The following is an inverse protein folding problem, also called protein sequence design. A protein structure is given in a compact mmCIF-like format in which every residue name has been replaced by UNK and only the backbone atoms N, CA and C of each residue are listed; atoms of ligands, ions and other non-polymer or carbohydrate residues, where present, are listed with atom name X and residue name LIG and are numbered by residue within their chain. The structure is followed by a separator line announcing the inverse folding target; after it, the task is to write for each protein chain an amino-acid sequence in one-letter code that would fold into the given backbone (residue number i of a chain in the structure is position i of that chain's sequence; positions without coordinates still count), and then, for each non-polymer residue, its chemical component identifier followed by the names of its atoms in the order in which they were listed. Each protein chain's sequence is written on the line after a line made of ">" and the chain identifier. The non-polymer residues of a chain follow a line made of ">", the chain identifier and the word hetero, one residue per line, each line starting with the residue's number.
data_IF_512500889570
#
_entry.id   IF_512500889570
#
_cell.length_a   1.000
_cell.length_b   1.000
_cell.length_c   1.000
_cell.angle_alpha   90.00
_cell.angle_beta   90.00
_cell.angle_gamma   90.00
#
_symmetry.space_group_name_H-M   'P 1'
#
loop_
_entity.id
_entity.type
_entity.pdbx_description
1 polymer ?
#
# COMPACT_ATOMS: atom_id res chain seq x y z
N UNK A 1 29.50 9.52 5.58
CA UNK A 1 28.15 10.29 5.71
C UNK A 1 28.57 11.55 4.48
N UNK A 2 27.22 11.91 3.80
CA UNK A 2 26.81 12.86 2.74
C UNK A 2 27.02 13.93 3.87
N UNK A 3 27.67 15.24 3.17
CA UNK A 3 27.32 16.44 3.77
C UNK A 3 26.06 16.78 3.21
N UNK A 4 25.35 17.34 4.61
CA UNK A 4 24.12 17.83 4.31
C UNK A 4 23.99 18.96 3.56
N UNK A 5 22.56 19.83 3.17
CA UNK A 5 22.21 21.04 2.90
C UNK A 5 22.50 22.34 4.19
N UNK A 6 23.01 23.50 3.92
CA UNK A 6 23.03 24.01 5.01
C UNK A 6 22.00 24.26 5.27
N UNK A 7 21.59 24.64 6.67
CA UNK A 7 20.69 25.31 7.58
C UNK A 7 19.41 24.10 7.39
N UNK A 8 19.82 22.63 6.79
CA UNK A 8 18.71 21.61 6.78
C UNK A 8 19.38 20.40 7.71
N UNK A 9 19.47 20.52 8.90
CA UNK A 9 20.38 19.60 9.98
C UNK A 9 18.63 18.86 10.08
N UNK A 10 19.24 17.57 10.53
CA UNK A 10 18.45 16.54 11.17
C UNK A 10 18.05 16.91 12.48
N UNK A 11 16.67 16.76 12.60
CA UNK A 11 16.32 17.33 14.16
C UNK A 11 16.44 15.88 14.57
N UNK A 12 17.70 15.90 16.35
CA UNK A 12 18.15 14.35 16.66
C UNK A 12 17.21 14.64 18.49
N UNK A 13 16.62 15.71 18.35
CA UNK A 13 15.99 15.85 19.40
C UNK A 13 14.21 15.60 19.88
N UNK A 14 13.35 16.09 19.05
CA UNK A 14 12.23 15.84 19.22
C UNK A 14 11.60 14.35 19.15
N UNK A 15 10.57 13.93 19.94
CA UNK A 15 10.26 12.87 19.90
C UNK A 15 9.29 12.52 18.68
N UNK A 16 9.63 10.91 17.81
CA UNK A 16 9.09 10.71 16.45
C UNK A 16 7.50 10.47 17.09
N UNK A 17 6.90 10.02 17.79
CA UNK A 17 5.79 9.68 18.31
C UNK A 17 4.93 10.61 18.26
N UNK A 18 3.84 10.54 17.61
CA UNK A 18 2.79 11.51 17.54
C UNK A 18 3.01 12.63 16.10
N UNK A 19 4.11 12.37 15.35
CA UNK A 19 4.58 13.41 14.47
C UNK A 19 4.21 12.91 12.78
N UNK A 20 2.98 11.68 12.80
CA UNK A 20 2.32 11.52 11.67
C UNK A 20 1.08 11.25 12.00
N UNK A 21 -0.08 12.01 10.85
CA UNK A 21 -1.26 11.80 10.70
C UNK A 21 -1.73 10.15 10.94
N UNK A 22 -2.82 9.94 11.70
CA UNK A 22 -3.01 8.19 11.82
C UNK A 22 -3.40 8.02 10.28
N UNK A 23 -3.30 7.26 9.62
CA UNK A 23 -4.16 6.43 8.52
C UNK A 23 -4.23 5.22 9.00
N UNK A 24 -5.43 4.65 8.13
CA UNK A 24 -5.86 3.32 8.11
C UNK A 24 -5.27 2.45 7.08
N UNK A 25 -4.65 2.99 6.26
CA UNK A 25 -4.14 1.97 4.56
C UNK A 25 -3.67 3.19 4.00
N UNK A 26 -2.09 2.42 3.37
CA UNK A 26 -1.54 3.33 2.33
C UNK A 26 -1.18 2.96 1.12
N UNK A 27 -1.75 3.64 -0.25
CA UNK A 27 -1.36 2.76 -1.25
C UNK A 27 0.15 3.44 -1.44
N UNK A 28 1.06 2.04 -1.70
CA UNK A 28 2.36 2.72 -1.75
C UNK A 28 2.31 1.95 -3.62
N UNK A 29 2.34 2.75 -4.86
CA UNK A 29 2.10 2.91 -5.91
C UNK A 29 3.70 2.33 -6.84
N UNK A 30 4.14 1.25 -7.32
CA UNK A 30 5.36 0.95 -7.83
C UNK A 30 5.45 1.16 -9.62
N UNK A 31 6.01 2.33 -9.07
CA UNK A 31 6.33 3.31 -10.37
C UNK A 31 8.03 2.46 -10.81
N UNK A 32 8.87 2.22 -10.54
CA UNK A 32 10.36 1.86 -10.86
C UNK A 32 10.87 3.05 -10.80
N UNK A 33 10.23 4.38 -10.61
CA UNK A 33 11.24 5.27 -10.57
C UNK A 33 12.16 6.12 -9.29
N UNK A 34 12.74 6.54 -9.16
CA UNK A 34 13.72 7.11 -8.00
C UNK A 34 13.33 8.38 -6.98
N UNK A 35 12.60 9.53 -7.99
CA UNK A 35 12.13 10.28 -7.58
C UNK A 35 10.95 11.01 -8.32
N UNK A 36 10.24 11.90 -7.73
CA UNK A 36 8.81 12.58 -8.01
C UNK A 36 8.94 13.98 -8.04
N UNK A 37 8.35 14.71 -8.69
CA UNK A 37 7.74 15.84 -8.25
C UNK A 37 7.39 15.90 -6.72
N UNK A 38 7.04 16.83 -6.00
CA UNK A 38 6.56 17.09 -4.32
C UNK A 38 5.08 16.50 -4.09
N UNK A 39 4.56 16.69 -5.42
CA UNK A 39 3.45 16.03 -5.71
C UNK A 39 2.90 14.93 -6.32
N UNK A 40 3.21 14.27 -6.02
CA UNK A 40 2.95 12.66 -6.57
C UNK A 40 1.58 12.19 -7.66
N UNK A 41 0.30 13.66 -6.88
CA UNK A 41 -0.38 13.10 -8.39
C UNK A 41 -0.60 14.16 -9.55
N UNK A 42 0.74 14.97 -9.46
CA UNK A 42 1.05 15.87 -10.46
C UNK A 42 2.21 15.22 -11.27
N UNK A 43 2.59 14.00 -11.37
CA UNK A 43 3.35 13.28 -12.59
C UNK A 43 2.71 12.92 -13.82
N UNK A 44 3.54 12.83 -14.51
CA UNK A 44 3.08 12.48 -15.89
C UNK A 44 1.61 13.86 -15.98
N UNK A 45 1.96 15.13 -15.80
CA UNK A 45 0.92 16.05 -15.87
C UNK A 45 -0.42 15.75 -15.34
N UNK A 46 -0.47 15.00 -14.52
CA UNK A 46 -2.11 14.43 -13.48
C UNK A 46 -2.24 12.81 -14.51
N UNK A 47 -1.93 12.65 -15.19
CA UNK A 47 -2.38 10.86 -15.60
C UNK A 47 -1.89 10.31 -15.06
N UNK A 48 -2.02 9.81 -14.09
CA UNK A 48 -1.01 8.77 -13.21
C UNK A 48 -2.20 8.13 -11.73
N UNK A 49 -1.94 6.63 -11.85
CA UNK A 49 -2.69 6.36 -10.59
C UNK A 49 -3.33 6.90 -9.46
N UNK A 50 -1.97 7.46 -8.69
CA UNK A 50 -2.50 8.55 -7.67
C UNK A 50 -3.49 9.94 -7.91
N UNK A 51 -3.22 10.33 -9.15
CA UNK A 51 -4.53 11.38 -9.34
C UNK A 51 -5.71 10.44 -9.08
N UNK A 52 -5.73 9.71 -9.62
CA UNK A 52 -6.95 8.74 -10.90
C UNK A 52 -7.62 8.72 -8.95
N UNK A 53 -6.99 7.67 -7.97
CA UNK A 53 -7.46 7.63 -6.63
C UNK A 53 -7.63 9.09 -5.98
N UNK A 54 -6.90 9.60 -6.00
CA UNK A 54 -7.12 11.05 -5.41
C UNK A 54 -8.18 11.87 -5.48
N UNK A 55 -8.80 11.59 -6.59
CA UNK A 55 -10.56 11.90 -7.57
C UNK A 55 -11.40 11.44 -6.67
N UNK A 56 -10.88 10.46 -6.34
CA UNK A 56 -12.15 9.08 -6.02
C UNK A 56 -12.28 9.40 -4.25
N UNK A 57 -10.96 9.41 -3.41
CA UNK A 57 -10.67 9.52 -1.93
C UNK A 57 -10.62 10.59 -1.79
N UNK A 58 -10.12 11.79 -2.19
CA UNK A 58 -9.66 13.03 -1.97
C UNK A 58 -10.60 13.70 -1.43
N UNK A 59 -10.27 15.25 -1.37
CA UNK A 59 -11.46 16.41 -0.86
C UNK A 59 -12.16 16.39 -1.91
N UNK A 60 -13.19 16.21 -1.74
CA UNK A 60 -14.86 16.43 -2.68
C UNK A 60 -14.69 15.19 -3.71
N UNK A 61 -13.98 13.83 -3.21
CA UNK A 61 -14.24 12.62 -4.47
C UNK A 61 -15.46 12.46 -3.51
N UNK A 62 -16.10 10.73 -4.46
CA UNK A 62 -17.37 10.84 -3.86
C UNK A 62 -17.05 9.45 -3.29
N UNK A 63 -16.06 8.98 -2.51
CA UNK A 63 -15.53 8.19 -1.61
C UNK A 63 -14.64 8.97 -0.64
N UNK A 64 -14.07 10.30 -0.03
CA UNK A 64 -14.19 11.47 0.62
C UNK A 64 -14.35 10.86 2.39
N UNK A 65 -13.68 10.30 2.87
CA UNK A 65 -14.17 9.82 3.92
C UNK A 65 -13.44 10.84 5.02
N UNK A 66 -12.97 12.18 6.03
CA UNK A 66 -12.13 12.57 7.17
C UNK A 66 -11.53 11.31 8.03
N UNK A 67 -11.81 10.32 8.52
CA UNK A 67 -12.41 9.42 9.52
C UNK A 67 -11.04 8.22 8.50
N UNK A 68 -11.40 8.06 7.86
CA UNK A 68 -10.38 7.21 6.92
C UNK A 68 -8.94 7.47 6.05
N UNK A 69 -7.79 7.74 6.72
CA UNK A 69 -7.21 9.18 6.09
C UNK A 69 -6.01 7.52 5.11
N UNK A 70 -5.92 7.93 3.66
CA UNK A 70 -5.15 6.26 2.88
C UNK A 70 -4.04 7.44 2.19
N UNK A 71 -2.71 7.29 2.83
CA UNK A 71 -1.94 8.16 2.15
C UNK A 71 -1.78 7.43 0.47
N UNK A 72 -1.64 8.16 -0.24
CA UNK A 72 -1.04 7.76 -1.65
C UNK A 72 0.41 8.59 -1.73
N UNK A 73 0.91 7.18 -2.28
CA UNK A 73 2.88 7.36 -2.26
C UNK A 73 2.97 6.31 -3.62
N UNK A 74 3.99 6.79 -4.07
CA UNK A 74 4.85 6.29 -5.08
C UNK A 74 6.24 5.70 -4.45
N UNK A 75 6.49 4.64 -5.31
CA UNK A 75 7.67 4.11 -4.36
C UNK A 75 8.70 3.50 -5.59
N UNK A 76 9.77 3.07 -5.56
CA UNK A 76 10.72 2.57 -6.54
C UNK A 76 10.89 1.23 -7.05
N UNK A 77 10.07 0.67 -6.32
CA UNK A 77 9.82 -0.56 -6.74
C UNK A 77 9.12 -0.86 -7.95
N UNK A 78 9.83 -1.83 -9.06
CA UNK A 78 9.21 -2.10 -10.42
C UNK A 78 7.99 -2.66 -10.56
N UNK A 79 7.09 -2.33 -11.19
CA UNK A 79 5.61 -2.91 -11.27
C UNK A 79 5.58 -4.24 -12.00
N UNK A 80 4.77 -4.97 -11.60
CA UNK A 80 4.41 -6.30 -12.02
C UNK A 80 4.67 -6.54 -13.82
N UNK A 81 5.58 -6.95 -14.54
CA UNK A 81 5.61 -7.38 -15.74
C UNK A 81 3.97 -7.55 -16.25
N UNK A 82 3.46 -7.16 -17.18
CA UNK A 82 2.21 -7.87 -17.73
C UNK A 82 2.15 -8.93 -18.66
N UNK A 83 1.28 -9.66 -18.53
CA UNK A 83 1.57 -11.09 -19.47
C UNK A 83 1.07 -10.76 -21.19
N UNK A 84 1.83 -11.65 -21.81
CA UNK A 84 1.43 -10.72 -23.32
C UNK A 84 0.67 -10.21 -23.83
N UNK A 85 -0.61 -11.02 -23.33
CA UNK A 85 -2.04 -10.28 -23.90
C UNK A 85 -2.94 -9.30 -23.54
N UNK A 86 -1.84 -8.68 -22.73
CA UNK A 86 -2.12 -7.40 -21.60
C UNK A 86 -1.12 -5.93 -21.87
N UNK A 87 -0.19 -6.63 -22.84
CA UNK A 87 1.09 -5.90 -22.67
C UNK A 87 0.62 -4.13 -23.25
N UNK A 88 -0.27 -3.87 -24.12
CA UNK A 88 -0.67 -2.78 -24.68
C UNK A 88 -1.84 -1.68 -23.78
N UNK A 89 -2.09 -2.51 -22.56
CA UNK A 89 -2.95 -2.31 -21.82
C UNK A 89 -2.03 -1.56 -20.82
N UNK A 90 -1.84 -0.09 -20.39
CA UNK A 90 -1.11 0.40 -19.08
C UNK A 90 -1.73 0.20 -18.08
N UNK A 91 -0.45 -0.73 -17.19
CA UNK A 91 -1.02 -0.90 -15.73
C UNK A 91 0.23 -0.76 -15.14
N UNK A 92 -0.06 -0.67 -13.96
CA UNK A 92 1.40 -0.51 -12.68
C UNK A 92 0.54 -1.55 -11.70
N UNK A 93 1.19 -1.95 -10.41
CA UNK A 93 0.86 -2.55 -9.49
C UNK A 93 1.15 -1.41 -7.72
N UNK A 94 0.61 -2.18 -6.94
CA UNK A 94 0.70 -1.35 -5.34
C UNK A 94 0.86 -2.58 -4.37
N UNK A 95 1.49 -1.65 -3.54
CA UNK A 95 0.94 -2.60 -2.21
C UNK A 95 -0.13 -1.70 -1.16
N UNK A 96 -0.43 -2.15 -0.35
CA UNK A 96 -1.47 -1.58 0.55
C UNK A 96 -0.81 -2.30 1.95
N UNK A 97 -0.72 -0.93 2.72
CA UNK A 97 -0.50 -1.25 4.22
C UNK A 97 -1.16 -0.43 4.84
N UNK A 98 -1.74 -0.83 6.65
CA UNK A 98 -0.56 -1.90 7.24
C UNK A 98 -1.61 -3.31 6.69
N UNK A 99 -2.24 -3.54 5.13
CA UNK A 99 -3.10 -4.75 5.00
C UNK A 99 -2.24 -5.92 4.27
N UNK A 100 -0.80 -5.14 4.42
CA UNK A 100 0.16 -6.47 3.70
C UNK A 100 -0.28 -6.94 2.55
N UNK A 101 -0.85 -5.85 1.36
CA UNK A 101 -1.45 -7.07 0.12
C UNK A 101 -1.36 -6.23 -1.02
N UNK A 102 -0.14 -7.05 -2.21
CA UNK A 102 0.08 -6.59 -3.61
C UNK A 102 -1.33 -6.86 -4.41
N UNK A 103 -1.97 -5.68 -5.28
CA UNK A 103 -2.27 -5.86 -6.80
C UNK A 103 -1.46 -5.92 -7.66
N UNK A 104 -0.99 -6.75 -8.19
CA UNK A 104 -0.21 -6.57 -9.15
C UNK A 104 -0.39 -6.22 -10.78
N UNK A 105 -1.77 -6.10 -10.90
CA UNK A 105 -2.19 -5.43 -12.14
C UNK A 105 -3.19 -4.31 -11.93
N UNK A 106 -2.97 -3.08 -12.61
CA UNK A 106 -4.07 -1.85 -11.89
C UNK A 106 -4.38 -1.22 -13.53
N UNK A 107 -5.00 -1.46 -14.12
CA UNK A 107 -5.42 -0.59 -15.32
C UNK A 107 -5.83 0.45 -14.75
N UNK A 108 -5.65 1.59 -15.62
CA UNK A 108 -6.02 2.96 -14.97
C UNK A 108 -7.63 3.36 -15.88
N UNK A 109 -8.54 2.30 -15.82
CA UNK A 109 -9.78 2.70 -16.51
C UNK A 109 -10.66 2.95 -14.95
N UNK A 110 -11.83 4.03 -15.17
CA UNK A 110 -12.64 3.75 -13.84
C UNK A 110 -13.16 2.81 -12.93
N UNK A 111 -13.58 2.05 -14.13
CA UNK A 111 -14.15 0.81 -13.28
C UNK A 111 -13.00 0.26 -12.44
N UNK A 112 -11.41 0.01 -13.05
CA UNK A 112 -10.20 -0.55 -12.04
C UNK A 112 -10.07 0.59 -11.40
N UNK A 113 -10.00 1.64 -11.06
CA UNK A 113 -9.69 2.55 -9.85
C UNK A 113 -10.71 2.51 -9.13
N UNK A 114 -11.90 2.66 -9.60
CA UNK A 114 -13.25 2.38 -8.51
C UNK A 114 -12.98 1.17 -7.65
N UNK A 115 -12.66 -0.69 -8.60
CA UNK A 115 -12.53 -1.72 -7.69
C UNK A 115 -11.27 -1.66 -6.98
N UNK A 116 -10.33 -0.63 -7.35
CA UNK A 116 -9.03 -0.82 -5.60
C UNK A 116 -9.83 -0.11 -4.85
N UNK A 117 -10.42 1.00 -4.96
CA UNK A 117 -10.73 1.95 -3.72
C UNK A 117 -11.74 1.05 -3.04
N UNK A 118 -13.11 0.78 -3.81
CA UNK A 118 -14.75 -0.18 -2.94
C UNK A 118 -13.81 -1.32 -2.70
N UNK A 119 -13.01 -2.11 -3.37
CA UNK A 119 -12.57 -3.13 -3.06
C UNK A 119 -11.02 -3.54 -1.87
N UNK A 120 -10.50 -2.38 -1.58
CA UNK A 120 -9.49 -2.70 -0.98
C UNK A 120 -8.97 -1.43 -0.04
N UNK A 121 -9.81 -0.12 -0.51
CA UNK A 121 -8.76 1.22 0.14
C UNK A 121 -10.12 1.33 1.18
N UNK A 122 -11.19 1.53 0.88
CA UNK A 122 -11.86 1.79 1.79
C UNK A 122 -12.07 1.28 2.96
N UNK A 123 -12.78 1.61 4.65
CA UNK A 123 -12.85 0.67 5.65
C UNK A 123 -14.12 -0.12 5.74
N UNK A 124 -13.50 -1.50 6.40
CA UNK A 124 -14.70 -2.50 6.28
C UNK A 124 -15.77 -2.00 7.39
N UNK A 125 -15.41 -1.51 8.55
CA UNK A 125 -16.19 -1.05 9.14
C UNK A 125 -15.69 0.78 9.56
N UNK A 126 -17.13 1.73 9.52
CA UNK A 126 -17.34 2.90 9.50
C UNK A 126 -16.64 3.14 10.83
N UNK A 127 -16.34 4.85 10.80
CA UNK A 127 -16.55 5.31 12.63
C UNK A 127 -17.92 5.75 12.62
N UNK A 128 -17.86 5.15 14.14
CA UNK A 128 -19.28 6.15 15.01
C UNK A 128 -19.63 7.21 14.00
N UNK A 129 -19.08 8.38 14.08
CA UNK A 129 -19.82 9.20 12.78
C UNK A 129 -20.24 9.26 11.94
N UNK A 130 -20.36 8.25 11.45
CA UNK A 130 -21.40 8.08 10.59
C UNK A 130 -23.08 7.52 10.85
N UNK A 131 -22.80 7.31 12.17
CA UNK A 131 -24.19 6.90 12.51
C UNK A 131 -25.52 8.33 12.10
N UNK A 132 -25.35 9.13 11.82
CA UNK A 132 -26.03 10.46 10.92
C UNK A 132 -25.78 10.22 9.52
N UNK A 133 -25.69 9.45 8.84
CA UNK A 133 -25.51 9.72 7.38
C UNK A 133 -26.72 8.35 6.93
N UNK A 134 -27.27 8.54 6.15
CA UNK A 134 -28.37 7.73 5.06
C UNK A 134 -27.30 6.35 5.09
N UNK A 135 -28.38 4.90 5.41
CA UNK A 135 -27.69 3.83 4.95
C UNK A 135 -26.95 4.03 3.34
N UNK A 136 -27.42 4.45 2.14
CA UNK A 136 -27.09 4.75 1.07
C UNK A 136 -25.33 5.36 1.46
N UNK A 137 -25.27 6.71 1.82
CA UNK A 137 -24.13 7.32 2.19
C UNK A 137 -23.11 6.53 2.76
N UNK A 138 -23.48 5.48 3.76
CA UNK A 138 -22.55 4.48 4.25
C UNK A 138 -22.57 3.80 3.41
N UNK A 139 -23.28 2.52 3.07
CA UNK A 139 -23.11 1.87 2.27
C UNK A 139 -21.76 1.90 1.10
N UNK A 140 -22.04 3.40 0.21
CA UNK A 140 -21.07 4.09 -0.39
C UNK A 140 -19.32 4.37 -0.10
N UNK A 141 -19.60 4.55 1.98
CA UNK A 141 -18.01 4.59 1.61
C UNK A 141 -17.60 2.90 2.45
N UNK A 142 -18.42 2.42 2.66
CA UNK A 142 -17.81 0.93 2.86
C UNK A 142 -17.09 -0.09 1.56
N UNK A 143 -16.30 -0.72 2.42
CA UNK A 143 -15.26 -1.74 1.66
C UNK A 143 -16.47 -2.55 0.77
N UNK A 144 -16.28 -3.38 -0.24
CA UNK A 144 -17.04 -4.38 -1.11
C UNK A 144 -16.32 -5.17 -1.27
N UNK A 145 -15.94 -6.47 -0.89
CA UNK A 145 -15.69 -7.59 -1.60
C UNK A 145 -15.68 -7.87 -3.22
N UNK A 146 -17.05 -7.62 -3.68
CA UNK A 146 -17.81 -7.93 -4.97
C UNK A 146 -16.91 -6.90 -5.70
N UNK A 147 -16.07 -5.95 -5.28
CA UNK A 147 -15.24 -4.96 -6.56
C UNK A 147 -13.46 -5.72 -6.57
N UNK A 148 -13.14 -6.52 -5.62
CA UNK A 148 -12.06 -7.46 -5.79
C UNK A 148 -12.36 -8.01 -6.93
N UNK A 149 -13.11 -8.44 -7.41
CA UNK A 149 -13.56 -9.30 -8.58
C UNK A 149 -13.16 -8.68 -9.99
N UNK A 150 -13.42 -7.42 -9.76
CA UNK A 150 -13.05 -6.36 -11.01
C UNK A 150 -11.29 -6.64 -10.96
N UNK A 151 -10.53 -6.58 -10.25
CA UNK A 151 -8.78 -6.51 -10.52
C UNK A 151 -8.38 -8.16 -10.77
N UNK A 152 -7.08 -8.09 -10.74
CA UNK A 152 -6.63 -9.44 -10.92
C UNK A 152 -6.15 -10.07 -9.30
N UNK A 153 -6.37 -11.22 -8.92
CA UNK A 153 -6.32 -11.73 -7.47
C UNK A 153 -5.41 -11.16 -7.32
N UNK A 154 -5.28 -10.01 -5.44
CA UNK A 154 -4.20 -9.70 -5.13
C UNK A 154 -3.57 -10.91 -4.57
N UNK A 155 -2.24 -10.62 -4.19
CA UNK A 155 -1.30 -11.34 -3.54
C UNK A 155 -0.89 -11.11 -1.78
N UNK A 156 -0.50 -11.80 -0.89
CA UNK A 156 -0.66 -11.76 -0.11
C UNK A 156 1.06 -11.02 0.29
N UNK A 157 1.31 -10.46 0.98
CA UNK A 157 2.98 -10.10 1.27
C UNK A 157 3.22 -10.40 2.18
N UNK A 158 3.89 -11.52 2.18
CA UNK A 158 5.21 -12.34 3.73
C UNK A 158 6.85 -11.41 3.63
N UNK A 159 7.06 -10.58 2.50
CA UNK A 159 8.05 -9.81 2.82
C UNK A 159 8.46 -8.56 3.49
N UNK A 160 9.53 -8.79 3.93
CA UNK A 160 10.44 -7.34 4.26
C UNK A 160 10.51 -6.03 3.88
N UNK A 161 9.32 -5.29 3.75
CA UNK A 161 9.60 -3.93 2.79
C UNK A 161 10.38 -3.06 4.23
N UNK A 162 11.19 -2.47 3.12
CA UNK A 162 12.30 -1.92 3.60
C UNK A 162 11.85 -0.24 3.02
N UNK A 163 11.03 1.04 3.43
CA UNK A 163 10.85 1.89 2.77
C UNK A 163 11.69 2.82 3.50
N UNK A 164 12.26 3.90 2.42
CA UNK A 164 13.19 5.09 2.34
C UNK A 164 12.96 6.09 1.98
N UNK A 165 12.78 7.48 2.59
CA UNK A 165 12.37 8.58 1.58
C UNK A 165 13.38 9.04 1.09
N UNK A 166 13.28 8.79 -0.22
CA UNK A 166 14.13 9.45 -1.64
C UNK A 166 13.74 10.79 -2.07
N UNK A 167 12.43 11.47 -2.13
CA UNK A 167 11.94 12.23 -2.15
C UNK A 167 12.72 13.95 -2.50
N UNK A 168 13.85 13.81 -3.04
CA UNK A 168 14.35 15.21 -3.15
C UNK A 168 13.58 16.31 -3.51
N UNK A 169 12.81 16.37 -4.42
CA UNK A 169 11.72 17.66 -4.61
C UNK A 169 11.11 18.25 -3.29
N UNK A 170 10.93 17.43 -2.35
CA UNK A 170 10.00 17.50 -1.00
C UNK A 170 11.01 17.73 0.47
N UNK A 171 12.05 17.20 0.14
CA UNK A 171 12.70 17.02 1.65
C UNK A 171 14.68 17.26 0.68
N UNK A 172 15.58 17.71 0.71
CA UNK A 172 16.99 17.91 0.27
C UNK A 172 17.17 16.67 0.71
N UNK A 173 17.29 16.80 1.97
CA UNK A 173 17.77 15.68 3.07
C UNK A 173 17.83 13.93 2.66
N UNK A 174 16.11 14.25 2.43
CA UNK A 174 15.68 12.69 1.53
C UNK A 174 16.32 12.52 0.82
N UNK A 175 16.30 13.77 -0.61
CA UNK A 175 17.61 13.39 -1.60
C UNK A 175 18.32 12.64 -1.66
N UNK A 176 19.63 13.78 -0.62
CA UNK A 176 20.68 13.39 -0.29
C UNK A 176 21.40 11.49 0.46
N UNK A 177 20.43 11.62 1.41
CA UNK A 177 20.60 10.38 2.11
C UNK A 177 19.85 9.14 1.90
N UNK A 178 18.78 9.70 1.03
CA UNK A 178 18.15 8.01 0.53
C UNK A 178 18.72 7.07 -0.45
N UNK A 179 19.38 7.63 -1.19
CA UNK A 179 20.53 6.59 -2.10
C UNK A 179 21.32 5.49 -1.70
N UNK A 180 21.47 6.85 -0.35
CA UNK A 180 22.76 6.08 0.54
C UNK A 180 22.35 5.04 1.79
N UNK A 181 21.27 5.08 1.93
CA UNK A 181 20.83 4.31 2.98
C UNK A 181 20.40 3.18 1.82
N UNK A 182 19.63 3.09 1.12
CA UNK A 182 19.29 2.02 0.29
C UNK A 182 20.28 1.10 -0.33
N UNK A 183 21.55 1.99 -0.68
CA UNK A 183 22.94 1.20 -1.18
C UNK A 183 23.42 0.50 -0.25
N UNK A 184 23.29 1.23 1.49
CA UNK A 184 23.72 0.02 2.62
C UNK A 184 22.98 -1.13 3.12
N UNK A 185 21.54 -0.88 3.00
CA UNK A 185 20.75 -1.53 3.13
C UNK A 185 20.68 -2.99 2.04
N UNK A 186 20.56 -2.83 1.02
CA UNK A 186 21.17 -3.87 -0.42
C UNK A 186 22.18 -4.38 0.32
N UNK A 187 23.38 -3.60 0.59
CA UNK A 187 24.97 -4.56 0.83
C UNK A 187 24.26 -5.22 2.08
N UNK A 188 23.80 -4.71 3.43
CA UNK A 188 24.10 -5.70 4.24
C UNK A 188 23.20 -6.59 5.06
N UNK A 189 21.45 -6.05 4.49
CA UNK A 189 20.76 -7.30 4.44
C UNK A 189 20.77 -8.82 4.00
N UNK A 190 21.95 -9.32 2.62
CA UNK A 190 22.37 -10.20 2.81
C UNK A 190 23.54 -11.00 3.36
N UNK A 191 24.54 -9.75 4.23
CA UNK A 191 25.56 -10.25 5.28
C UNK A 191 24.86 -11.18 6.30
N UNK A 192 23.30 -10.19 6.52
CA UNK A 192 22.62 -10.91 7.84
C UNK A 192 21.51 -12.36 7.46
N UNK A 193 21.85 -12.57 6.14
CA UNK A 193 21.26 -13.39 5.17
C UNK A 193 19.61 -13.42 4.94
N UNK A 194 19.72 -12.42 4.59
CA UNK A 194 17.87 -11.60 4.40
C UNK A 194 18.18 -11.14 2.84
N UNK A 195 17.63 -12.17 1.73
CA UNK A 195 18.06 -11.89 0.50
C UNK A 195 17.49 -10.80 0.03
N UNK A 196 17.84 -9.89 -1.08
CA UNK A 196 16.87 -8.54 -1.18
C UNK A 196 16.73 -8.81 -2.83
N UNK A 197 15.22 -8.46 -3.00
CA UNK A 197 15.14 -8.61 -4.17
C UNK A 197 14.48 -7.36 -4.81
N UNK A 198 15.19 -7.09 -5.92
CA UNK A 198 15.12 -6.36 -6.94
C UNK A 198 14.14 -6.04 -8.20
N UNK A 199 13.67 -6.97 -8.08
CA UNK A 199 12.56 -7.36 -9.63
C UNK A 199 11.19 -6.66 -9.13
N UNK A 200 10.54 -7.20 -10.69
CA UNK A 200 9.08 -7.16 -10.95
C UNK A 200 8.46 -8.34 -9.80
N UNK A 201 7.77 -8.08 -8.47
CA UNK A 201 6.82 -9.41 -7.76
C UNK A 201 5.95 -9.93 -9.13
N UNK A 202 6.70 -11.12 -9.25
CA UNK A 202 5.83 -12.00 -10.07
C UNK A 202 3.92 -12.21 -10.39
N UNK A 203 3.35 -12.79 -11.24
CA UNK A 203 2.14 -13.12 -11.33
C UNK A 203 2.13 -14.13 -10.12
N UNK A 204 1.23 -14.44 -9.18
CA UNK A 204 0.97 -15.65 -8.41
C UNK A 204 0.39 -16.74 -9.35
N UNK A 205 0.60 -17.26 -9.88
CA UNK A 205 -0.17 -18.80 -10.35
C UNK A 205 -0.79 -19.27 -9.29
N UNK A 206 -2.60 -19.59 -9.67
CA UNK A 206 -2.85 -20.49 -8.80
C UNK A 206 -2.40 -21.14 -8.46
N UNK A 207 -1.95 -21.91 -7.26
CA UNK A 207 -1.53 -23.21 -7.30
C UNK A 207 -2.79 -24.24 -6.68
N UNK A 208 -2.85 -25.30 -7.41
CA UNK A 208 -3.67 -25.65 -7.98
C UNK A 208 -4.07 -27.18 -6.71
N UNK A 209 -3.21 -27.01 -5.50
CA UNK A 209 -3.72 -27.10 -3.98
C UNK A 209 -4.19 -25.89 -3.41
N UNK A 210 -5.66 -26.25 -3.26
CA UNK A 210 -6.07 -25.63 -1.73
C UNK A 210 -5.12 -26.16 -0.36
N UNK A 211 -4.48 -24.87 0.13
CA UNK A 211 -4.05 -24.90 1.22
C UNK A 211 -5.05 -25.10 2.39
N UNK A 212 -4.92 -27.00 2.78
CA UNK A 212 -5.84 -26.71 4.13
C UNK A 212 -5.35 -26.07 5.13
N UNK A 213 -6.46 -25.43 5.67
CA UNK A 213 -6.23 -24.93 6.87
C UNK A 213 -6.00 -26.05 8.03
N UNK A 214 -4.66 -25.12 8.38
CA UNK A 214 -4.12 -26.48 9.75
C UNK A 214 -4.65 -26.27 10.82
N UNK A 215 -5.79 -26.73 11.44
CA UNK A 215 -6.42 -26.72 12.47
C UNK A 215 -5.42 -27.13 13.91
N UNK A 216 -5.23 -26.07 14.44
CA UNK A 216 -4.55 -26.36 15.73
C UNK A 216 -5.23 -27.91 16.47
N UNK A 217 -4.71 -28.18 17.96
CA UNK A 217 -5.16 -29.24 18.30
C UNK A 217 -6.36 -29.16 19.08
N UNK A 218 -7.45 -29.88 18.92
CA UNK A 218 -8.64 -29.28 19.70
C UNK A 218 -8.20 -29.52 21.05
N UNK A 219 -9.23 -28.51 21.56
CA UNK A 219 -9.32 -28.07 23.55
C UNK A 219 -9.43 -29.56 23.69
N UNK A 220 -8.79 -30.66 24.56
CA UNK A 220 -9.71 -31.15 25.56
C UNK A 220 -11.02 -30.33 26.08
N UNK A 221 -12.15 -30.59 26.21
CA UNK A 221 -13.16 -29.74 27.34
C UNK A 221 -13.07 -31.12 28.31
N UNK A 222 -12.77 -30.82 29.75
CA UNK A 222 -12.81 -31.48 30.35
C UNK A 222 -13.87 -32.08 30.88
N UNK A 223 -14.02 -33.27 31.47
CA UNK A 223 -15.50 -34.05 31.73
C UNK A 223 -15.73 -33.14 32.97
N UNK A 224 -16.55 -32.81 33.46
CA UNK A 224 -17.22 -32.67 34.67
C UNK A 224 -18.07 -33.72 35.26
N UNK A 225 -17.75 -34.53 36.21
CA UNK A 225 -17.71 -35.47 37.00
C UNK A 225 -18.69 -34.72 38.31
N UNK A 226 -20.66 -34.89 37.74
CA UNK A 226 -21.77 -34.73 39.03
C UNK A 226 -20.84 -35.97 39.95
N UNK A 227 -20.81 -35.70 41.24
CA UNK A 227 -21.29 -36.49 42.49
C UNK A 227 -21.64 -35.87 43.71
N UNK A 228 -22.60 -36.66 44.13
CA UNK A 228 -23.35 -36.64 45.11
C UNK A 228 -24.56 -35.78 44.96
#
# INVERSE_FOLDING_TARGET
>A
MPEFPEGLEIDHSKPLNGTMAPYAEQLLVCTGQQDWHSRVEEESGGDNLVADVKELVGRGGIYSDPYHNTPLTNSSFQPTTPPPYLRDVPTTSAYLLPSFTYVPLIPRSFDAVQALVKGYLLPAALNPAHDALSPIHQDRLKRSEAYQAFLPPAQEVDDVLVLICGHGGRDARCGVLGPVLAKEFEGALPRAGIEVLDGPVPLATPSKQQREAITGPAILAGTSSQGT
#
